data_IF_058192396731
#
_entry.id   IF_058192396731
#
_cell.length_a   1.000
_cell.length_b   1.000
_cell.length_c   1.000
_cell.angle_alpha   90.00
_cell.angle_beta   90.00
_cell.angle_gamma   90.00
#
_symmetry.space_group_name_H-M   'P 1'
#
loop_
_entity.id
_entity.type
_entity.pdbx_description
1 polymer ?
#
# COMPACT_ATOMS: atom_id res chain seq x y z
N UNK A 1 -0.97 -3.86 -14.55
CA UNK A 1 0.18 -3.05 -14.98
C UNK A 1 -0.47 -3.78 -16.47
N UNK A 2 -0.21 -2.72 -17.00
CA UNK A 2 -0.86 -3.34 -18.91
C UNK A 2 -0.04 -3.12 -19.58
N UNK A 3 0.85 -3.77 -20.52
CA UNK A 3 1.65 -3.51 -21.16
C UNK A 3 1.40 -3.64 -22.77
N UNK A 4 1.82 -2.63 -23.51
CA UNK A 4 1.69 -2.15 -25.17
C UNK A 4 2.93 -2.47 -25.72
N UNK A 5 2.74 -3.43 -26.87
CA UNK A 5 3.74 -3.57 -28.28
C UNK A 5 4.14 -2.47 -28.97
N UNK A 6 5.43 -1.47 -28.86
CA UNK A 6 4.97 -0.73 -29.75
C UNK A 6 6.30 -0.32 -30.56
N UNK A 7 6.28 -1.65 -31.52
CA UNK A 7 7.17 -1.55 -32.97
C UNK A 7 5.95 -1.43 -33.86
N UNK A 8 6.47 -0.65 -34.40
CA UNK A 8 5.34 0.10 -35.64
C UNK A 8 4.19 1.38 -35.77
N UNK A 9 4.46 1.99 -34.43
CA UNK A 9 4.04 3.18 -34.79
C UNK A 9 4.72 4.43 -34.82
N UNK A 10 4.19 4.92 -36.29
CA UNK A 10 5.26 6.33 -36.68
C UNK A 10 4.82 7.48 -35.50
N UNK A 11 6.24 8.57 -35.54
CA UNK A 11 6.20 9.47 -34.55
C UNK A 11 4.84 10.45 -34.44
N UNK A 12 4.19 10.67 -35.07
CA UNK A 12 2.94 11.29 -35.28
C UNK A 12 1.91 11.15 -34.21
N UNK A 13 2.10 11.32 -32.78
CA UNK A 13 1.31 11.30 -31.52
C UNK A 13 1.05 10.48 -30.92
N UNK A 14 1.96 9.74 -29.98
CA UNK A 14 1.19 8.63 -28.87
C UNK A 14 0.18 9.10 -28.49
N UNK A 15 -0.78 9.91 -29.52
CA UNK A 15 -1.74 9.72 -27.88
C UNK A 15 -3.01 8.73 -27.74
N UNK A 16 -2.15 8.53 -26.34
CA UNK A 16 -2.52 6.97 -25.16
C UNK A 16 -4.23 7.94 -25.58
N UNK A 17 -5.14 6.96 -26.51
CA UNK A 17 -6.63 7.00 -25.91
C UNK A 17 -6.64 6.73 -24.53
N UNK A 18 -7.29 7.15 -23.84
CA UNK A 18 -7.46 6.43 -22.64
C UNK A 18 -8.69 6.38 -22.84
N UNK A 19 -8.91 4.69 -23.12
CA UNK A 19 -10.04 3.99 -22.96
C UNK A 19 -11.19 4.52 -21.75
N UNK A 20 -12.40 4.73 -22.52
CA UNK A 20 -13.14 5.54 -21.68
C UNK A 20 -13.89 4.20 -20.65
N UNK A 21 -14.05 2.85 -20.95
CA UNK A 21 -14.34 1.68 -20.58
C UNK A 21 -12.76 1.52 -19.37
N UNK A 22 -12.67 2.21 -18.78
CA UNK A 22 -11.92 2.04 -17.27
C UNK A 22 -12.91 0.81 -16.31
N UNK A 23 -11.89 -0.31 -16.60
CA UNK A 23 -12.60 -1.24 -15.28
C UNK A 23 -12.89 0.02 -13.69
N UNK A 24 -14.12 -0.47 -13.47
CA UNK A 24 -14.43 0.20 -12.42
C UNK A 24 -13.26 -1.37 -11.06
N UNK A 25 -12.05 -0.69 -11.01
CA UNK A 25 -11.13 -1.42 -10.14
C UNK A 25 -11.53 -0.71 -8.58
N UNK A 26 -11.55 -1.91 -7.54
CA UNK A 26 -11.41 -1.67 -6.32
C UNK A 26 -10.03 -2.07 -6.27
N UNK A 27 -9.65 -1.16 -5.11
CA UNK A 27 -8.27 -1.40 -4.28
C UNK A 27 -8.75 -1.69 -2.92
N UNK A 28 -8.09 -2.95 -2.16
CA UNK A 28 -8.81 -2.96 -0.85
C UNK A 28 -6.94 -3.60 -0.38
N UNK A 29 -6.69 -2.51 1.03
CA UNK A 29 -5.52 -3.40 1.81
C UNK A 29 -5.95 -3.93 2.77
N UNK A 30 -5.20 -5.33 2.59
CA UNK A 30 -5.39 -6.89 3.72
C UNK A 30 -3.83 -6.79 4.14
N UNK A 31 -3.86 -6.80 5.65
CA UNK A 31 -2.68 -7.96 5.98
C UNK A 31 -3.44 -9.15 7.02
N UNK A 32 -1.87 -10.03 6.76
CA UNK A 32 -2.18 -11.62 7.35
C UNK A 32 -1.05 -12.00 8.74
N UNK A 33 -1.34 -12.45 9.55
CA UNK A 33 -0.15 -12.76 10.14
C UNK A 33 -0.68 -13.94 10.86
N UNK A 34 0.29 -14.65 11.88
CA UNK A 34 0.15 -15.60 12.39
C UNK A 34 -1.16 -15.96 13.53
N UNK A 35 -1.46 -15.04 14.02
CA UNK A 35 -2.66 -14.26 14.85
C UNK A 35 -4.03 -14.07 14.08
N UNK A 36 -3.86 -14.13 13.11
CA UNK A 36 -5.29 -13.66 12.00
C UNK A 36 -4.84 -12.49 11.31
N UNK A 37 -5.99 -12.24 10.46
CA UNK A 37 -6.29 -11.07 9.71
C UNK A 37 -6.35 -9.84 10.05
N UNK A 38 -6.13 -8.72 9.00
CA UNK A 38 -6.63 -7.75 9.80
C UNK A 38 -7.93 -7.38 9.11
N UNK A 39 -8.22 -5.39 9.20
CA UNK A 39 -9.30 -5.31 8.50
C UNK A 39 -9.58 -4.87 7.31
N UNK A 40 -9.92 -5.34 6.29
CA UNK A 40 -9.68 -4.38 5.06
C UNK A 40 -9.92 -3.35 4.72
N UNK A 41 -9.10 -2.61 4.36
CA UNK A 41 -9.45 -1.24 3.90
C UNK A 41 -9.43 -1.03 2.66
N UNK A 42 -11.14 -0.68 2.42
CA UNK A 42 -11.54 -0.30 0.73
C UNK A 42 -10.85 1.26 0.71
N UNK A 43 -9.97 1.34 -0.72
CA UNK A 43 -9.36 2.78 -1.38
C UNK A 43 -10.87 2.81 -2.19
N UNK A 44 -10.76 4.17 -1.97
CA UNK A 44 -11.75 5.17 -2.48
C UNK A 44 -11.39 5.12 -4.19
N UNK A 45 -12.38 4.95 -5.18
CA UNK A 45 -12.23 4.63 -6.40
C UNK A 45 -11.59 5.71 -7.13
N UNK A 46 -10.38 5.71 -7.58
CA UNK A 46 -9.55 7.16 -8.41
C UNK A 46 -8.69 7.53 -7.58
N UNK A 47 -8.48 7.14 -6.59
CA UNK A 47 -7.63 7.96 -5.10
C UNK A 47 -6.11 7.23 -5.80
N UNK A 48 -5.13 8.43 -5.47
CA UNK A 48 -4.27 8.02 -5.76
C UNK A 48 -3.51 7.59 -4.40
N UNK A 49 -2.70 6.33 -4.19
CA UNK A 49 -2.35 6.41 -2.90
C UNK A 49 -1.11 6.77 -2.48
N UNK A 50 -0.86 8.27 -2.02
CA UNK A 50 0.36 8.85 -1.44
C UNK A 50 0.68 8.48 -0.46
N UNK A 51 2.02 8.90 -0.11
CA UNK A 51 2.69 8.37 1.53
C UNK A 51 1.47 9.05 2.71
N UNK A 52 0.96 10.51 2.38
CA UNK A 52 0.26 11.04 3.22
C UNK A 52 -1.60 10.18 3.38
N UNK A 53 -2.01 9.62 2.22
CA UNK A 53 -3.44 9.51 2.47
C UNK A 53 -2.94 7.42 2.94
N UNK A 54 -1.86 6.80 2.44
CA UNK A 54 -1.88 5.53 3.11
C UNK A 54 -1.17 5.82 4.28
N UNK A 55 -0.74 6.43 5.27
CA UNK A 55 -0.89 6.52 6.56
C UNK A 55 -1.58 7.14 7.00
N UNK A 56 -2.34 8.05 6.77
CA UNK A 56 -3.93 8.54 7.11
C UNK A 56 -4.93 7.28 6.87
N UNK A 57 -5.20 6.69 6.00
CA UNK A 57 -6.14 5.84 5.90
C UNK A 57 -6.29 4.54 5.52
N UNK A 58 -4.76 3.66 5.83
CA UNK A 58 -4.20 2.50 5.97
C UNK A 58 -3.65 2.05 6.82
N UNK A 59 -2.25 2.79 7.48
CA UNK A 59 -1.86 2.79 8.25
C UNK A 59 -1.99 3.20 10.16
N UNK A 60 -2.43 3.96 10.51
CA UNK A 60 -2.80 4.58 11.44
C UNK A 60 -4.04 3.70 11.90
N UNK A 61 -4.79 3.68 10.97
CA UNK A 61 -6.10 2.45 11.31
C UNK A 61 -5.59 1.01 11.91
N UNK A 62 -4.96 0.81 10.74
CA UNK A 62 -3.89 -0.98 11.11
C UNK A 62 -3.13 -0.90 12.51
N UNK A 63 -2.66 0.35 13.00
CA UNK A 63 -1.85 0.60 14.02
C UNK A 63 -2.85 0.49 14.98
N UNK A 64 -3.66 1.38 15.28
CA UNK A 64 -4.81 1.35 16.23
C UNK A 64 -5.73 0.30 16.68
N UNK A 65 -5.90 -0.07 15.70
CA UNK A 65 -7.37 -1.58 15.99
C UNK A 65 -6.83 -2.65 15.61
N UNK A 66 -5.92 -2.95 15.02
CA UNK A 66 -5.49 -4.38 14.27
C UNK A 66 -4.11 -4.40 15.05
N UNK A 67 -3.21 -3.67 15.00
CA UNK A 67 -2.01 -4.58 15.70
C UNK A 67 -2.83 -4.80 17.49
N UNK A 68 -3.14 -3.96 18.41
CA UNK A 68 -3.78 -4.57 19.55
C UNK A 68 -4.69 -5.66 19.23
N UNK A 69 -5.34 -5.73 18.67
CA UNK A 69 -6.06 -6.84 18.70
C UNK A 69 -5.55 -8.21 18.27
N UNK A 70 -4.64 -8.36 17.28
CA UNK A 70 -3.93 -9.07 16.62
C UNK A 70 -2.69 -9.51 17.36
N UNK A 71 -2.07 -8.93 18.33
CA UNK A 71 -0.85 -8.57 18.87
C UNK A 71 -0.78 -7.82 20.23
N UNK A 72 -1.74 -8.59 20.80
CA UNK A 72 -1.92 -7.88 22.61
C UNK A 72 -1.10 -8.47 23.29
N UNK A 73 -0.48 -7.43 24.19
CA UNK A 73 0.35 -7.87 25.52
C UNK A 73 1.96 -7.64 25.03
N UNK A 74 3.27 -8.38 25.13
CA UNK A 74 4.45 -7.90 24.85
C UNK A 74 5.43 -8.37 23.21
N UNK A 75 4.13 -8.68 22.47
CA UNK A 75 4.10 -9.45 20.92
C UNK A 75 4.05 -8.19 20.17
N UNK A 76 3.55 -7.18 20.31
CA UNK A 76 3.73 -5.83 19.81
C UNK A 76 5.16 -5.53 19.77
N UNK A 77 5.67 -6.01 19.76
CA UNK A 77 7.61 -6.08 20.40
C UNK A 77 8.33 -6.49 19.16
N UNK A 78 7.68 -7.62 18.80
CA UNK A 78 7.94 -9.14 18.01
C UNK A 78 7.07 -9.17 16.31
N UNK A 79 6.29 -8.33 15.92
CA UNK A 79 5.77 -7.93 14.70
C UNK A 79 6.92 -7.25 14.10
N UNK A 80 6.88 -7.55 12.34
CA UNK A 80 7.45 -7.12 11.54
C UNK A 80 6.46 -6.81 10.39
N UNK A 81 6.35 -5.68 9.89
CA UNK A 81 5.48 -5.65 9.11
C UNK A 81 6.35 -5.86 7.45
N UNK A 82 5.37 -7.08 6.72
CA UNK A 82 6.27 -7.12 5.40
C UNK A 82 5.63 -6.26 4.33
N UNK A 83 5.97 -5.97 3.49
CA UNK A 83 5.32 -4.90 2.43
C UNK A 83 6.23 -4.67 1.10
N UNK A 84 5.69 -4.39 -0.35
CA UNK A 84 6.29 -4.09 -1.19
C UNK A 84 6.79 -2.33 -1.60
N UNK A 85 7.40 -2.43 -2.03
CA UNK A 85 8.45 -0.88 -2.63
C UNK A 85 7.40 0.29 -3.04
N UNK A 86 5.97 0.30 -2.84
CA UNK A 86 5.16 0.97 -3.72
C UNK A 86 5.35 2.47 -3.61
N UNK A 87 5.36 3.17 -4.32
CA UNK A 87 6.04 4.53 -3.94
C UNK A 87 5.02 4.94 -2.83
N UNK A 88 4.02 4.90 -2.29
CA UNK A 88 3.33 5.35 -0.96
C UNK A 88 3.78 4.90 0.39
N UNK A 89 4.31 3.87 -0.30
CA UNK A 89 4.32 2.32 0.95
C UNK A 89 5.69 2.70 1.41
N UNK A 90 6.82 2.91 0.44
CA UNK A 90 8.07 3.39 0.53
C UNK A 90 8.94 4.84 0.57
N UNK A 91 8.03 5.63 0.51
CA UNK A 91 7.91 7.26 0.95
C UNK A 91 8.59 7.24 2.09
N UNK A 92 9.73 8.16 2.33
CA UNK A 92 10.47 8.65 3.40
C UNK A 92 9.68 9.10 4.64
N UNK A 93 8.08 9.64 4.35
CA UNK A 93 7.51 10.31 5.26
C UNK A 93 6.36 8.76 5.86
N UNK A 94 6.10 7.55 5.48
CA UNK A 94 5.50 6.61 5.68
C UNK A 94 6.82 6.17 6.26
N UNK A 95 8.00 5.64 5.66
CA UNK A 95 9.00 5.29 7.05
C UNK A 95 8.99 5.48 8.07
N UNK A 96 8.94 7.28 8.23
CA UNK A 96 9.08 8.23 9.45
C UNK A 96 8.67 7.50 10.50
N UNK A 97 7.18 7.99 9.91
CA UNK A 97 5.59 7.72 10.63
C UNK A 97 5.86 6.03 11.61
N UNK A 98 6.18 4.88 10.66
CA UNK A 98 6.27 3.85 11.17
C UNK A 98 7.18 3.92 12.13
N UNK A 99 8.66 4.12 12.03
CA UNK A 99 9.84 4.35 13.05
C UNK A 99 9.16 4.71 14.29
N UNK A 100 8.45 5.95 14.08
CA UNK A 100 7.97 6.92 15.11
C UNK A 100 6.91 5.94 16.57
N UNK A 101 6.11 4.82 15.56
CA UNK A 101 4.93 3.78 15.71
C UNK A 101 6.19 2.80 16.47
N UNK A 102 7.48 2.99 16.49
CA UNK A 102 8.13 1.24 16.53
C UNK A 102 7.84 0.17 16.14
N UNK A 103 7.13 0.87 14.49
CA UNK A 103 6.78 -0.72 13.93
C UNK A 103 7.87 -0.91 12.84
N UNK A 104 8.70 -2.38 13.10
CA UNK A 104 9.80 -2.97 12.46
C UNK A 104 9.17 -3.09 10.79
N UNK A 105 9.56 -2.57 9.76
CA UNK A 105 9.14 -2.80 8.55
C UNK A 105 10.37 -3.88 8.06
N UNK A 106 10.25 -4.99 7.23
CA UNK A 106 10.88 -5.28 6.14
C UNK A 106 11.05 -4.89 5.11
N UNK A 107 12.07 -4.26 4.43
CA UNK A 107 12.42 -3.60 3.18
C UNK A 107 13.12 -4.83 2.36
N UNK A 108 13.02 -4.95 1.13
CA UNK A 108 14.14 -5.34 0.54
C UNK A 108 15.72 -4.83 0.30
N UNK A 109 16.63 -5.78 1.64
CA UNK A 109 17.77 -4.94 0.78
C UNK A 109 18.55 -5.28 -0.43
N UNK A 110 18.83 -3.56 -0.65
CA UNK A 110 19.84 -4.59 -2.30
C UNK A 110 20.83 -5.24 -1.92
#
# INVERSE_FOLDING_TARGET
MYFVRSDGLAEEVKKIERNELRPVALLVWAGVSTHGETQLHFVEHGSRITSRYYIEHIIEPFVNYDIPRLFSGDTHKKMSLHQDSAPGHAAKGTLSYMKEKKIQVITSTE
#
